data_IF_665983764282
#
_entry.id   IF_665983764282
#
_cell.length_a   1.000
_cell.length_b   1.000
_cell.length_c   1.000
_cell.angle_alpha   90.00
_cell.angle_beta   90.00
_cell.angle_gamma   90.00
#
_symmetry.space_group_name_H-M   'P 1'
#
loop_
_entity.id
_entity.type
_entity.pdbx_description
1 polymer ?
#
# COMPACT_ATOMS: atom_id res chain seq x y z
N UNK A 1 -5.72 -17.61 2.55
CA UNK A 1 -5.58 -16.09 3.64
C UNK A 1 -4.96 -14.84 2.88
N UNK A 2 -6.40 -14.47 2.38
CA UNK A 2 -6.37 -12.93 1.63
C UNK A 2 -7.03 -11.79 2.82
N UNK A 3 -7.30 -12.70 3.83
CA UNK A 3 -8.42 -11.70 5.01
C UNK A 3 -7.25 -11.14 5.97
N UNK A 4 -5.72 -11.15 5.46
CA UNK A 4 -5.23 -10.48 6.58
C UNK A 4 -4.81 -11.22 7.87
N UNK A 5 -5.51 -12.36 8.20
CA UNK A 5 -4.87 -13.10 9.22
C UNK A 5 -3.77 -13.78 9.23
N UNK A 6 -2.96 -14.19 9.80
CA UNK A 6 -1.65 -15.48 10.09
C UNK A 6 -1.74 -16.17 11.23
N UNK A 7 -2.20 -17.56 11.18
CA UNK A 7 -1.70 -18.38 12.02
C UNK A 7 -0.24 -18.13 12.27
N UNK A 8 0.78 -17.39 13.12
CA UNK A 8 2.16 -17.59 13.21
C UNK A 8 2.19 -18.59 14.49
N UNK A 9 3.57 -19.34 14.43
CA UNK A 9 4.36 -20.10 15.59
C UNK A 9 3.88 -19.66 16.90
N UNK A 10 3.72 -18.08 17.19
CA UNK A 10 4.37 -17.57 18.78
C UNK A 10 2.92 -16.25 18.50
N UNK A 11 2.40 -15.96 17.91
CA UNK A 11 1.49 -15.15 17.83
C UNK A 11 0.32 -15.07 16.17
N UNK A 12 -0.92 -15.26 16.79
CA UNK A 12 -1.61 -14.87 15.87
C UNK A 12 -1.76 -13.30 15.13
N UNK A 13 -1.46 -13.02 13.71
CA UNK A 13 -0.82 -11.57 13.24
C UNK A 13 -2.54 -11.26 12.27
N UNK A 14 -2.59 -10.12 12.95
CA UNK A 14 -3.08 -9.54 11.94
C UNK A 14 -3.22 -8.50 11.11
N UNK A 15 -3.44 -8.24 10.03
CA UNK A 15 -2.76 -7.22 8.80
C UNK A 15 -4.29 -6.85 8.23
N UNK A 16 -4.19 -5.45 8.64
CA UNK A 16 -5.20 -4.49 8.36
C UNK A 16 -4.92 -3.23 7.20
N UNK A 17 -5.65 -3.12 6.29
CA UNK A 17 -5.42 -2.79 4.48
C UNK A 17 -5.44 -1.11 5.36
N UNK A 18 -4.71 -0.13 4.40
CA UNK A 18 -5.07 1.29 4.53
C UNK A 18 -4.39 1.82 3.40
N UNK A 19 -5.37 1.81 2.28
CA UNK A 19 -5.11 2.17 0.92
C UNK A 19 -4.61 2.94 0.79
N UNK A 20 -3.96 3.70 0.07
CA UNK A 20 -2.83 4.54 -0.40
C UNK A 20 -1.93 4.85 0.74
N UNK A 21 -1.82 4.51 1.82
CA UNK A 21 -1.34 5.14 3.38
C UNK A 21 -2.44 6.23 4.02
N UNK A 22 -3.54 6.27 3.36
CA UNK A 22 -4.55 7.75 3.97
C UNK A 22 -5.42 6.74 4.76
N UNK A 23 -5.72 7.92 6.37
CA UNK A 23 -6.16 7.55 7.62
C UNK A 23 -6.91 8.94 7.94
N UNK A 24 -8.37 8.39 8.20
CA UNK A 24 -8.82 9.54 9.49
C UNK A 24 -9.18 9.46 10.53
N UNK A 25 -9.51 10.47 11.05
CA UNK A 25 -8.92 10.80 12.67
C UNK A 25 -10.08 9.21 13.44
N UNK A 26 -11.25 8.92 12.84
CA UNK A 26 -12.04 7.64 13.65
C UNK A 26 -11.10 6.03 13.08
N UNK A 27 -10.86 6.30 12.02
CA UNK A 27 -10.01 4.75 11.64
C UNK A 27 -8.60 5.04 12.95
N UNK A 28 -7.72 6.02 12.99
CA UNK A 28 -6.71 5.93 13.84
C UNK A 28 -7.24 5.72 15.30
N UNK A 29 -8.81 6.17 15.81
CA UNK A 29 -9.11 6.27 17.00
C UNK A 29 -9.64 4.32 17.09
N UNK A 30 -10.12 3.56 16.30
CA UNK A 30 -9.95 2.58 16.38
C UNK A 30 -8.96 1.50 15.99
N UNK A 31 -8.02 1.86 15.15
CA UNK A 31 -6.97 0.94 15.39
C UNK A 31 -6.36 1.69 16.86
N UNK A 32 -6.25 2.69 17.59
CA UNK A 32 -5.86 2.86 18.99
C UNK A 32 -6.16 1.66 19.75
N UNK A 33 -7.50 1.64 19.48
CA UNK A 33 -8.51 0.86 20.52
C UNK A 33 -8.01 -0.39 20.59
N UNK A 34 -8.16 -1.22 19.40
CA UNK A 34 -7.65 -2.44 19.24
C UNK A 34 -6.15 -2.76 19.38
N UNK A 35 -5.02 -1.60 19.56
CA UNK A 35 -3.99 -1.76 20.00
C UNK A 35 -3.89 -2.05 21.68
N UNK A 36 -4.99 -1.44 22.26
CA UNK A 36 -5.14 -1.66 23.58
C UNK A 36 -5.76 -2.18 24.47
N UNK A 37 -6.87 -2.75 23.68
CA UNK A 37 -7.47 -3.61 24.27
C UNK A 37 -7.56 -5.17 23.92
N UNK A 38 -7.07 -5.41 22.30
CA UNK A 38 -6.71 -6.63 21.85
C UNK A 38 -5.54 -6.79 21.88
N UNK A 39 -4.34 -6.13 21.36
CA UNK A 39 -3.12 -6.75 20.82
C UNK A 39 -2.24 -7.02 21.79
N UNK A 40 -2.59 -7.44 23.14
CA UNK A 40 -2.20 -7.39 24.56
C UNK A 40 -1.32 -9.08 24.11
N UNK A 41 0.06 -8.93 24.38
CA UNK A 41 0.84 -10.19 24.44
C UNK A 41 0.77 -11.27 25.57
N UNK A 42 0.70 -12.33 25.31
CA UNK A 42 0.59 -13.30 26.15
C UNK A 42 2.14 -13.69 26.95
N UNK A 43 2.09 -12.84 28.50
CA UNK A 43 3.07 -13.11 28.98
C UNK A 43 4.00 -14.53 29.41
N UNK A 44 3.46 -15.76 29.32
CA UNK A 44 4.04 -16.80 28.94
C UNK A 44 4.60 -17.24 27.39
N UNK A 45 4.53 -16.36 26.15
CA UNK A 45 4.64 -16.19 24.72
C UNK A 45 5.99 -15.17 24.65
N UNK A 46 5.56 -14.25 25.59
CA UNK A 46 6.66 -12.72 25.63
C UNK A 46 7.71 -13.48 26.10
N UNK A 47 7.94 -14.18 27.48
CA UNK A 47 8.91 -14.37 27.94
C UNK A 47 9.93 -15.65 27.72
N UNK A 48 9.41 -16.78 26.53
CA UNK A 48 10.14 -17.02 25.72
C UNK A 48 10.24 -16.10 24.72
N UNK A 49 9.90 -15.65 24.13
CA UNK A 49 10.24 -14.19 22.52
C UNK A 49 11.78 -14.00 23.33
N UNK A 50 11.88 -13.34 24.92
CA UNK A 50 12.87 -12.49 25.36
C UNK A 50 14.04 -13.60 25.62
N UNK A 51 13.56 -14.69 26.24
CA UNK A 51 14.87 -15.40 26.50
C UNK A 51 15.50 -15.70 25.31
N UNK A 52 15.15 -15.87 24.54
CA UNK A 52 15.31 -16.49 22.78
C UNK A 52 16.59 -15.07 22.36
N UNK A 53 16.04 -13.94 22.42
CA UNK A 53 16.88 -12.65 22.06
C UNK A 53 17.64 -12.21 22.93
N UNK A 54 17.88 -12.59 23.97
CA UNK A 54 18.91 -12.68 24.80
C UNK A 54 19.70 -13.82 24.87
N UNK A 55 19.50 -14.96 24.13
CA UNK A 55 20.44 -15.98 23.88
C UNK A 55 21.34 -15.35 22.32
N UNK A 56 20.71 -14.25 21.51
CA UNK A 56 21.65 -14.06 20.70
C UNK A 56 22.43 -13.09 20.44
N UNK A 57 22.40 -12.34 22.21
CA UNK A 57 23.72 -11.73 22.44
C UNK A 57 22.86 -9.81 22.30
N UNK A 58 21.39 -10.18 22.76
CA UNK A 58 20.75 -9.02 21.82
C UNK A 58 20.53 -8.03 22.77
N UNK A 59 20.17 -6.56 22.24
CA UNK A 59 19.61 -5.10 23.14
C UNK A 59 18.50 -5.76 23.67
N UNK A 60 18.32 -5.60 25.53
CA UNK A 60 17.08 -5.95 25.69
C UNK A 60 16.21 -4.88 25.25
N UNK A 61 15.37 -5.01 24.42
CA UNK A 61 13.80 -4.48 24.49
C UNK A 61 13.57 -4.16 25.47
N UNK A 62 12.64 -3.03 25.99
CA UNK A 62 12.17 -2.58 27.23
C UNK A 62 10.56 -3.75 27.02
N UNK A 63 10.37 -4.13 28.21
CA UNK A 63 8.82 -4.89 28.30
C UNK A 63 7.94 -3.96 27.68
N UNK A 64 7.15 -4.95 26.91
CA UNK A 64 6.53 -4.73 26.44
C UNK A 64 4.70 -5.10 27.17
N UNK A 65 4.99 -3.72 27.92
CA UNK A 65 3.76 -4.04 28.93
C UNK A 65 2.25 -3.61 28.22
N UNK A 66 2.23 -3.02 27.18
CA UNK A 66 0.72 -2.70 26.58
C UNK A 66 1.09 -3.45 25.04
N UNK A 67 -0.44 -3.51 24.30
CA UNK A 67 -0.16 -3.65 23.14
C UNK A 67 -0.18 -2.54 22.10
N UNK A 68 0.59 -2.89 20.76
CA UNK A 68 1.14 -2.15 20.06
C UNK A 68 0.96 -2.25 18.55
N UNK A 69 0.49 -1.72 17.63
CA UNK A 69 -0.09 -1.67 16.26
C UNK A 69 1.64 -1.13 15.69
N UNK A 70 1.91 -1.68 14.39
CA UNK A 70 3.06 -1.08 13.94
C UNK A 70 2.45 -0.74 12.53
N UNK A 71 3.19 0.40 11.60
CA UNK A 71 3.04 0.71 10.29
C UNK A 71 3.98 0.09 9.10
N UNK A 72 3.32 -0.81 8.60
CA UNK A 72 4.31 -1.62 7.18
C UNK A 72 5.04 -0.76 6.35
N UNK A 73 6.02 -1.44 5.57
CA UNK A 73 6.66 -0.78 4.75
C UNK A 73 5.89 -0.48 3.43
N UNK A 74 4.49 -1.50 3.46
CA UNK A 74 3.37 -1.25 2.01
C UNK A 74 2.08 -0.61 2.65
N UNK A 75 2.20 0.43 3.65
CA UNK A 75 0.74 1.10 4.33
C UNK A 75 -0.13 0.73 4.51
N UNK A 76 0.15 -0.09 5.78
CA UNK A 76 -0.80 -0.84 6.00
C UNK A 76 -0.24 -1.00 7.68
N UNK A 77 -1.18 -1.39 8.67
CA UNK A 77 -1.23 -1.37 10.01
C UNK A 77 -1.37 -3.11 10.31
N UNK A 78 -0.35 -3.48 11.45
CA UNK A 78 -0.12 -4.72 11.90
C UNK A 78 -0.38 -5.28 13.46
N UNK A 79 -1.07 -5.76 13.72
CA UNK A 79 -1.29 -6.61 15.31
C UNK A 79 -0.43 -8.02 15.02
N UNK A 80 0.42 -8.48 16.08
CA UNK A 80 0.97 -9.37 16.33
C UNK A 80 0.44 -10.66 17.76
N UNK A 81 -0.61 -9.85 18.37
CA UNK A 81 -0.85 -10.54 19.22
C UNK A 81 -2.51 -10.84 19.76
N UNK A 82 -3.28 -10.38 18.75
CA UNK A 82 -4.92 -10.52 19.01
C UNK A 82 -5.41 -12.09 19.24
N UNK A 83 -5.65 -12.29 19.95
CA UNK A 83 -6.43 -13.75 20.31
C UNK A 83 -7.66 -14.17 18.83
N UNK A 84 -7.36 -15.35 18.37
CA UNK A 84 -8.18 -15.69 17.79
C UNK A 84 -9.83 -15.65 18.03
N UNK A 85 -9.81 -15.75 18.74
CA UNK A 85 -11.42 -15.84 19.83
C UNK A 85 -11.93 -14.21 19.97
N UNK A 86 -11.09 -13.35 19.83
CA UNK A 86 -11.21 -11.89 19.63
C UNK A 86 -11.34 -11.09 18.20
N UNK A 87 -11.01 -12.52 17.27
CA UNK A 87 -11.61 -12.29 15.72
C UNK A 87 -12.17 -10.95 15.57
N UNK A 88 -13.42 -12.57 15.95
CA UNK A 88 -14.94 -11.54 15.58
C UNK A 88 -14.94 -9.64 15.77
N UNK A 89 -14.59 -9.80 17.00
CA UNK A 89 -14.94 -8.40 17.56
C UNK A 89 -14.04 -7.77 16.90
N UNK A 90 -12.89 -7.62 16.61
CA UNK A 90 -12.02 -6.83 16.06
C UNK A 90 -12.60 -6.67 14.62
N UNK A 91 -13.06 -7.62 14.07
CA UNK A 91 -13.54 -7.35 12.68
C UNK A 91 -14.76 -6.32 12.93
N UNK A 92 -15.49 -6.19 13.54
CA UNK A 92 -16.53 -5.30 13.82
C UNK A 92 -16.34 -4.47 14.07
N UNK A 93 -15.58 -3.97 15.03
CA UNK A 93 -14.65 -2.81 15.14
C UNK A 93 -14.19 -2.05 13.65
N UNK A 94 -13.54 -2.66 13.54
CA UNK A 94 -13.30 -2.60 11.61
C UNK A 94 -13.86 -1.91 10.62
N UNK A 95 -14.85 -2.91 10.83
CA UNK A 95 -16.08 -2.44 9.72
C UNK A 95 -16.78 -1.59 10.16
N UNK A 96 -16.59 -0.92 11.86
CA UNK A 96 -17.72 0.01 12.00
C UNK A 96 -16.63 1.61 11.32
N UNK A 97 -15.48 1.46 10.73
CA UNK A 97 -15.16 2.61 10.28
C UNK A 97 -14.68 1.82 8.92
N UNK A 98 -15.09 1.20 8.18
CA UNK A 98 -14.68 0.68 6.34
C UNK A 98 -13.97 0.57 6.53
N UNK A 99 -12.80 -0.57 7.39
CA UNK A 99 -11.73 -0.87 7.43
C UNK A 99 -11.62 -2.39 7.04
N UNK A 100 -11.01 -3.08 6.77
CA UNK A 100 -10.72 -4.53 6.14
C UNK A 100 -9.23 -4.89 6.59
N UNK A 101 -9.08 -6.45 6.55
CA UNK A 101 -7.73 -7.27 6.01
C UNK A 101 -7.50 -7.40 4.37
N UNK A 102 -8.71 -7.55 3.67
CA UNK A 102 -8.83 -7.72 2.42
C UNK A 102 -7.46 -6.82 1.60
N UNK A 103 -6.65 -8.19 0.75
CA UNK A 103 -5.27 -7.45 0.02
C UNK A 103 -4.33 -7.08 1.03
N UNK A 104 -4.04 -7.55 2.35
CA UNK A 104 -2.88 -7.77 2.77
C UNK A 104 -2.62 -8.92 2.77
N UNK A 105 -3.15 -10.31 2.11
CA UNK A 105 -2.09 -11.52 2.40
C UNK A 105 -2.73 -11.97 1.20
N UNK A 106 -1.64 -12.93 0.81
CA UNK A 106 -1.93 -14.18 -0.42
C UNK A 106 -1.47 -13.65 -1.35
N UNK A 107 -1.74 -14.62 -2.06
CA UNK A 107 -1.23 -14.53 -4.24
C UNK A 107 -2.43 -13.70 -4.59
N UNK A 108 -2.23 -12.40 -4.01
CA UNK A 108 -3.38 -11.14 -5.29
C UNK A 108 -2.74 -10.00 -5.15
N UNK A 109 -3.36 -9.29 -5.98
CA UNK A 109 -3.04 -8.09 -5.79
C UNK A 109 -2.91 -7.44 -4.63
N UNK A 110 -1.96 -6.81 -3.73
CA UNK A 110 -1.80 -5.98 -2.33
C UNK A 110 -2.45 -4.77 -2.52
N UNK A 111 -2.57 -4.23 -1.45
CA UNK A 111 -2.85 -2.89 -1.38
C UNK A 111 -2.21 -2.00 -2.03
N UNK A 112 -2.78 -0.95 -2.54
CA UNK A 112 -1.75 -0.23 -3.33
C UNK A 112 -1.67 0.82 -2.60
N UNK A 113 0.04 1.43 -2.90
CA UNK A 113 0.52 1.99 -1.81
C UNK A 113 1.01 3.41 -3.06
N UNK A 114 0.84 4.38 -1.67
CA UNK A 114 1.25 5.53 -3.13
C UNK A 114 2.69 6.68 -2.54
N UNK A 115 2.70 8.00 -2.75
CA UNK A 115 3.94 8.64 -1.80
C UNK A 115 3.23 8.76 -0.71
N UNK A 116 4.31 9.29 0.28
CA UNK A 116 3.32 9.76 1.60
C UNK A 116 2.84 11.31 1.72
N UNK A 117 3.22 12.23 0.80
CA UNK A 117 3.06 13.56 0.67
C UNK A 117 1.80 13.92 -0.61
N UNK A 118 0.90 12.34 -1.43
CA UNK A 118 0.19 12.19 -2.03
C UNK A 118 -1.23 13.65 -1.65
N UNK A 119 -1.10 14.28 -2.82
CA UNK A 119 -2.56 15.24 -2.59
C UNK A 119 -1.72 16.43 -1.94
N UNK A 120 -0.25 15.91 -1.71
CA UNK A 120 0.00 17.87 -1.15
C UNK A 120 1.36 18.00 -1.41
N UNK A 121 2.20 17.71 -2.34
CA UNK A 121 3.15 17.18 -2.48
C UNK A 121 3.27 18.37 -3.85
N UNK A 122 4.74 19.41 -3.43
CA UNK A 122 4.81 20.67 -3.91
C UNK A 122 5.34 20.09 -5.63
N UNK A 123 5.80 19.02 -6.08
CA UNK A 123 6.47 18.46 -6.93
C UNK A 123 5.16 17.32 -7.91
N UNK A 124 4.09 17.49 -7.43
CA UNK A 124 2.94 16.85 -8.04
C UNK A 124 2.20 17.63 -9.11
N UNK A 125 2.34 16.41 -10.32
CA UNK A 125 1.87 16.84 -11.38
C UNK A 125 0.32 16.55 -11.46
N UNK A 126 0.33 15.73 -10.93
CA UNK A 126 -1.31 15.07 -10.64
C UNK A 126 -1.22 14.21 -9.56
N UNK A 127 -2.31 14.25 -8.43
CA UNK A 127 -2.97 13.58 -7.39
C UNK A 127 -3.35 12.06 -7.68
N UNK A 128 -2.49 11.55 -7.34
CA UNK A 128 -2.59 9.75 -7.32
C UNK A 128 -2.95 8.98 -6.68
N UNK A 129 -3.91 9.75 -5.34
CA UNK A 129 -5.17 9.08 -4.75
C UNK A 129 -6.31 8.61 -5.35
N UNK A 130 -7.29 9.63 -5.80
CA UNK A 130 -8.54 8.99 -6.96
C UNK A 130 -7.57 7.78 -7.83
N UNK A 131 -6.72 7.68 -8.48
CA UNK A 131 -6.40 6.46 -9.11
C UNK A 131 -5.82 5.07 -8.26
N UNK A 132 -5.18 5.56 -7.33
CA UNK A 132 -4.67 4.49 -6.49
C UNK A 132 -6.38 3.73 -5.74
N UNK A 133 -7.26 4.49 -5.59
CA UNK A 133 -8.53 4.24 -5.41
C UNK A 133 -9.57 3.34 -6.17
N UNK A 134 -9.27 3.46 -7.63
CA UNK A 134 -9.69 3.37 -8.78
C UNK A 134 -9.29 1.49 -8.93
N UNK A 135 -8.04 1.82 -8.78
CA UNK A 135 -7.35 0.26 -9.32
C UNK A 135 -7.85 -0.37 -7.75
N UNK A 136 -7.65 0.44 -6.28
CA UNK A 136 -8.23 -0.73 -5.46
C UNK A 136 -9.83 -1.61 -5.56
N UNK A 137 -10.34 -0.59 -5.93
CA UNK A 137 -11.70 -0.77 -6.26
C UNK A 137 -12.07 -1.93 -7.41
N UNK A 138 -11.60 -1.74 -8.40
CA UNK A 138 -11.67 -2.71 -9.81
C UNK A 138 -11.03 -4.02 -8.80
N UNK A 139 -9.78 -4.18 -8.70
CA UNK A 139 -8.52 -5.12 -7.80
C UNK A 139 -9.26 -6.08 -6.79
N UNK A 140 -10.26 -5.17 -5.68
CA UNK A 140 -10.77 -6.00 -4.70
C UNK A 140 -11.54 -6.86 -5.28
N UNK A 141 -11.91 -8.56 -4.80
CA UNK A 141 -12.40 -9.50 -5.29
C UNK A 141 -12.41 -9.53 -6.31
N UNK A 142 -11.40 -9.13 -7.30
CA UNK A 142 -11.42 -9.53 -8.96
C UNK A 142 -11.18 -11.25 -9.03
N UNK A 143 -11.73 -11.51 -9.73
CA UNK A 143 -11.96 -13.62 -9.59
C UNK A 143 -10.78 -13.68 -10.18
N UNK A 144 -10.17 -13.23 -11.12
CA UNK A 144 -8.88 -13.80 -11.81
C UNK A 144 -7.99 -13.19 -10.97
N UNK A 145 -7.66 -12.49 -10.21
CA UNK A 145 -6.81 -11.70 -9.59
C UNK A 145 -6.77 -12.91 -7.98
N UNK A 146 -7.42 -13.74 -7.78
CA UNK A 146 -7.55 -14.00 -6.60
C UNK A 146 -6.56 -15.09 -6.33
N UNK A 147 -5.75 -15.64 -7.35
CA UNK A 147 -4.97 -16.91 -7.04
C UNK A 147 -3.80 -16.79 -7.98
N UNK A 148 -3.33 -15.57 -8.16
CA UNK A 148 -1.93 -15.00 -8.88
C UNK A 148 -0.94 -16.39 -8.55
N UNK A 149 0.27 -16.52 -9.44
CA UNK A 149 1.35 -17.38 -8.71
C UNK A 149 2.30 -16.95 -7.79
N UNK A 150 2.30 -15.48 -7.16
CA UNK A 150 2.41 -14.87 -5.94
C UNK A 150 2.02 -13.93 -5.98
N UNK A 151 2.24 -13.55 -4.53
CA UNK A 151 1.95 -11.70 -3.91
C UNK A 151 1.88 -10.67 -5.21
N UNK A 152 1.40 -9.43 -5.27
CA UNK A 152 1.29 -8.84 -6.76
C UNK A 152 1.27 -7.60 -5.85
N UNK A 153 2.40 -6.70 -6.19
CA UNK A 153 2.47 -5.34 -5.24
C UNK A 153 2.32 -4.38 -6.58
N UNK A 154 1.96 -3.05 -6.22
CA UNK A 154 1.45 -1.98 -7.04
C UNK A 154 1.65 -0.77 -6.03
N UNK A 155 2.63 0.03 -6.73
CA UNK A 155 2.77 1.81 -6.09
C UNK A 155 2.54 2.24 -7.32
N UNK A 156 2.03 3.82 -6.94
CA UNK A 156 1.87 4.79 -7.72
C UNK A 156 2.33 6.38 -7.13
N UNK A 157 2.87 7.13 -8.36
CA UNK A 157 2.89 8.23 -7.54
C UNK A 157 2.45 9.18 -8.80
N UNK A 158 2.28 10.66 -8.41
CA UNK A 158 2.09 11.39 -9.56
C UNK A 158 3.03 12.88 -9.11
N UNK A 159 3.93 12.60 -8.82
CA UNK A 159 5.14 13.88 -8.21
C UNK A 159 6.61 13.21 -9.32
N UNK A 160 7.08 14.19 -9.18
CA UNK A 160 8.40 14.17 -9.71
C UNK A 160 9.54 13.23 -9.50
N UNK A 161 9.40 13.55 -8.21
CA UNK A 161 10.36 12.61 -6.99
C UNK A 161 9.53 11.17 -6.86
N UNK A 162 10.22 10.03 -6.75
CA UNK A 162 9.25 8.65 -7.18
C UNK A 162 9.56 8.04 -5.36
N UNK A 163 9.24 8.74 -4.69
CA UNK A 163 8.90 8.97 -2.72
C UNK A 163 8.11 7.35 -2.62
N UNK A 164 7.35 6.64 -3.65
CA UNK A 164 6.50 5.79 -3.74
C UNK A 164 7.70 4.53 -4.19
N UNK A 165 8.56 5.04 -4.15
CA UNK A 165 9.52 3.69 -4.88
C UNK A 165 8.83 2.86 -6.14
N UNK A 166 8.17 2.77 -7.01
CA UNK A 166 7.32 2.54 -7.91
C UNK A 166 8.72 1.96 -8.87
N UNK A 167 9.81 1.73 -8.81
CA UNK A 167 10.82 0.81 -9.84
C UNK A 167 10.79 -0.46 -8.82
N UNK A 168 10.71 -0.43 -7.51
CA UNK A 168 10.94 -1.66 -6.78
C UNK A 168 9.72 -2.38 -6.62
N UNK A 169 8.24 -2.26 -7.31
CA UNK A 169 7.08 -3.29 -6.84
C UNK A 169 6.77 -3.95 -8.36
N UNK A 170 6.11 -4.66 -8.16
CA UNK A 170 5.86 -6.00 -9.08
C UNK A 170 5.28 -4.92 -10.69
N UNK A 171 4.45 -3.95 -10.01
CA UNK A 171 4.21 -3.20 -11.31
C UNK A 171 4.37 -1.59 -10.63
N UNK A 172 4.89 0.14 -11.31
CA UNK A 172 5.05 0.95 -10.75
C UNK A 172 4.04 1.57 -11.41
N UNK A 173 3.84 2.43 -10.94
CA UNK A 173 3.00 3.56 -11.99
C UNK A 173 3.42 5.02 -11.71
N UNK A 174 3.83 5.65 -12.76
CA UNK A 174 4.09 7.20 -12.71
C UNK A 174 2.97 7.87 -13.65
N UNK A 175 2.07 9.01 -12.97
CA UNK A 175 1.47 9.87 -13.43
C UNK A 175 2.23 10.48 -13.90
N UNK A 176 1.81 11.22 -15.07
CA UNK A 176 2.47 12.37 -15.77
C UNK A 176 1.33 13.31 -16.80
N UNK A 177 1.92 13.90 -17.33
CA UNK A 177 1.48 15.05 -18.54
C UNK A 177 2.34 14.91 -19.82
N UNK A 178 1.97 14.56 -20.94
CA UNK A 178 2.62 13.83 -22.04
C UNK A 178 2.58 15.67 -22.68
N UNK A 179 3.14 16.36 -23.82
CA UNK A 179 3.86 17.17 -24.20
C UNK A 179 2.13 18.05 -24.97
N UNK A 180 0.89 17.62 -24.62
CA UNK A 180 -0.18 18.25 -24.69
C UNK A 180 -0.91 18.16 -23.54
N UNK A 181 -0.43 18.31 -22.53
CA UNK A 181 -0.39 18.10 -21.31
C UNK A 181 -1.87 17.20 -20.91
N UNK A 182 -1.99 16.28 -21.63
CA UNK A 182 -3.11 15.19 -21.28
C UNK A 182 -1.78 14.15 -20.12
N UNK A 183 -3.30 13.75 -19.16
CA UNK A 183 -2.95 12.60 -18.26
C UNK A 183 -2.58 11.01 -18.98
N UNK A 184 -1.57 10.79 -18.33
CA UNK A 184 -1.39 9.71 -18.35
C UNK A 184 0.17 8.67 -17.49
N UNK A 185 0.10 7.45 -17.74
CA UNK A 185 1.05 6.47 -17.00
C UNK A 185 2.14 5.98 -17.31
N UNK A 186 2.88 6.36 -17.18
CA UNK A 186 4.57 5.38 -17.54
C UNK A 186 4.54 4.18 -16.68
N UNK A 187 4.34 3.17 -17.07
CA UNK A 187 4.20 1.62 -16.26
C UNK A 187 5.45 1.19 -16.41
N UNK A 188 5.69 1.04 -15.11
CA UNK A 188 7.19 -0.12 -15.36
C UNK A 188 6.80 -1.50 -14.67
N UNK A 189 6.89 -2.45 -14.93
CA UNK A 189 6.85 -3.93 -14.98
C UNK A 189 8.21 -4.64 -14.35
N UNK A 190 8.46 -5.75 -13.15
CA UNK A 190 9.07 -6.73 -12.96
C UNK A 190 10.03 -6.12 -11.79
N UNK A 191 9.46 -5.32 -10.93
CA UNK A 191 10.86 -4.98 -9.91
C UNK A 191 10.08 -5.75 -8.91
N UNK A 192 11.05 -5.25 -7.69
CA UNK A 192 11.04 -6.22 -6.45
C UNK A 192 12.11 -6.67 -5.86
N UNK A 193 11.87 -6.57 -3.91
CA UNK A 193 13.21 -7.03 -3.37
C UNK A 193 13.05 -7.99 -2.71
N UNK A 194 13.80 -8.53 -2.21
CA UNK A 194 14.13 -10.17 -1.48
C UNK A 194 15.74 -10.58 -1.73
N UNK A 195 16.05 -11.49 -1.79
CA UNK A 195 17.04 -12.06 -2.16
C UNK A 195 17.96 -11.57 -3.49
N UNK A 196 17.35 -11.70 -4.66
CA UNK A 196 18.06 -10.80 -5.91
C UNK A 196 16.91 -9.60 -6.11
N UNK A 197 17.31 -8.65 -5.43
CA UNK A 197 16.50 -7.24 -5.71
C UNK A 197 16.35 -7.30 -7.35
N UNK A 198 15.47 -6.57 -8.29
CA UNK A 198 15.38 -6.40 -9.54
C UNK A 198 14.79 -4.77 -9.37
N UNK A 199 15.01 -4.51 -10.31
CA UNK A 199 14.41 -2.89 -10.66
C UNK A 199 13.70 -3.08 -12.01
N UNK A 200 12.13 -2.11 -11.62
CA UNK A 200 11.24 -2.73 -12.99
C UNK A 200 11.61 -2.33 -13.98
N UNK A 201 11.34 -2.61 -15.08
CA UNK A 201 11.30 -2.21 -16.78
C UNK A 201 10.42 -1.66 -16.85
N UNK A 202 10.61 -0.63 -17.77
CA UNK A 202 9.24 0.59 -18.42
C UNK A 202 9.00 -0.62 -20.07
N UNK A 203 7.81 -0.89 -19.60
CA UNK A 203 7.15 -0.97 -20.52
C UNK A 203 5.95 -0.26 -21.33
N UNK A 204 6.02 0.62 -20.83
CA UNK A 204 5.01 1.81 -21.55
C UNK A 204 5.84 2.70 -21.49
N UNK A 205 5.74 3.91 -22.23
CA UNK A 205 6.50 5.09 -21.29
C UNK A 205 5.54 6.16 -21.43
N UNK A 206 3.92 6.09 -22.38
CA UNK A 206 2.73 7.02 -21.94
C UNK A 206 1.68 5.63 -22.29
N UNK A 207 0.88 6.35 -21.49
CA UNK A 207 -0.64 5.14 -21.45
C UNK A 207 -1.54 6.25 -20.82
N UNK A 208 -2.66 6.46 -21.96
CA UNK A 208 -3.57 7.44 -21.50
C UNK A 208 -4.43 6.98 -20.02
N UNK A 209 -4.72 7.77 -19.45
CA UNK A 209 -5.28 7.46 -18.11
C UNK A 209 -6.44 6.37 -18.04
N UNK A 210 -7.45 6.42 -18.93
CA UNK A 210 -8.46 5.83 -19.06
C UNK A 210 -8.26 4.44 -19.48
N UNK A 211 -7.25 4.02 -19.92
CA UNK A 211 -7.16 2.84 -19.68
C UNK A 211 -5.82 2.21 -19.50
N UNK A 212 -6.23 2.56 -18.15
CA UNK A 212 -5.09 2.33 -17.15
C UNK A 212 -5.79 0.73 -17.07
N UNK A 213 -6.53 0.19 -15.85
CA UNK A 213 -7.41 -0.87 -16.03
C UNK A 213 -6.92 -2.10 -16.57
N UNK A 214 -7.23 -1.73 -18.18
CA UNK A 214 -7.21 -3.09 -19.20
C UNK A 214 -5.34 -3.02 -19.47
N UNK A 215 -4.70 -1.84 -19.36
CA UNK A 215 -3.61 -2.62 -19.68
C UNK A 215 -2.98 -3.41 -18.11
N UNK A 216 -3.38 -2.99 -17.47
CA UNK A 216 -3.03 -3.72 -16.03
C UNK A 216 -3.59 -5.32 -15.80
N UNK A 217 -4.51 -5.29 -16.55
CA UNK A 217 -5.20 -6.73 -16.62
C UNK A 217 -4.62 -7.79 -17.63
N UNK A 218 -3.83 -6.70 -18.63
CA UNK A 218 -3.13 -7.52 -19.92
C UNK A 218 -1.65 -8.15 -18.86
N UNK A 219 -1.23 -7.07 -17.71
CA UNK A 219 0.14 -7.56 -17.42
C UNK A 219 -0.61 -8.88 -16.72
N UNK A 220 -1.24 -8.74 -15.71
CA UNK A 220 -1.90 -9.87 -14.34
C UNK A 220 -2.20 -10.79 -15.22
N UNK A 221 -2.96 -10.70 -16.34
CA UNK A 221 -3.07 -12.31 -17.20
C UNK A 221 -1.46 -12.48 -17.70
N UNK A 222 -1.17 -12.05 -18.52
CA UNK A 222 0.04 -12.60 -19.10
C UNK A 222 0.65 -13.22 -17.37
N UNK A 223 0.77 -12.35 -16.61
CA UNK A 223 1.68 -12.70 -15.45
C UNK A 223 0.95 -14.42 -14.84
N UNK A 224 0.06 -14.49 -14.57
CA UNK A 224 -1.02 -15.65 -14.21
C UNK A 224 -0.84 -17.02 -15.33
N UNK A 225 -0.99 -16.69 -16.94
CA UNK A 225 -0.81 -17.72 -17.66
C UNK A 225 0.80 -18.00 -17.46
N UNK A 226 1.61 -17.35 -17.37
CA UNK A 226 3.51 -17.49 -17.99
C UNK A 226 4.06 -17.94 -16.50
N UNK A 227 3.53 -17.17 -15.18
CA UNK A 227 4.52 -17.35 -14.01
C UNK A 227 4.49 -18.37 -13.24
N UNK A 228 5.56 -18.82 -12.55
CA UNK A 228 5.81 -20.59 -12.02
C UNK A 228 5.11 -20.71 -11.21
N UNK A 229 4.00 -21.77 -10.62
CA UNK A 229 3.72 -22.12 -9.96
C UNK A 229 4.23 -23.29 -8.95
N UNK A 230 5.35 -23.81 -9.94
CA UNK A 230 5.86 -25.43 -9.45
C UNK A 230 7.57 -24.68 -8.49
N UNK A 231 7.59 -23.57 -8.25
CA UNK A 231 8.84 -23.28 -7.34
C UNK A 231 8.26 -21.65 -6.87
N UNK A 232 8.23 -21.51 -5.50
CA UNK A 232 7.38 -20.69 -4.79
C UNK A 232 8.80 -19.13 -4.65
N UNK A 233 9.81 -19.45 -4.71
CA UNK A 233 10.70 -18.77 -4.54
C UNK A 233 11.37 -18.39 -5.81
N UNK A 234 10.36 -18.77 -7.16
CA UNK A 234 10.92 -18.15 -8.35
C UNK A 234 9.42 -17.40 -9.07
N UNK A 235 8.68 -17.67 -8.65
CA UNK A 235 6.93 -17.32 -8.82
C UNK A 235 6.60 -15.97 -8.88
N UNK A 236 7.62 -14.97 -8.17
CA UNK A 236 7.32 -13.63 -8.63
C UNK A 236 7.35 -13.11 -10.34
N UNK A 237 6.51 -12.03 -10.15
CA UNK A 237 6.26 -11.24 -11.70
C UNK A 237 7.91 -10.95 -12.06
N UNK A 238 8.51 -10.41 -11.37
CA UNK A 238 10.25 -9.97 -11.41
C UNK A 238 10.93 -11.26 -12.52
N UNK A 239 10.92 -12.10 -12.18
CA UNK A 239 11.41 -13.36 -12.55
C UNK A 239 11.48 -14.06 -13.95
N UNK A 240 9.53 -13.72 -13.79
CA UNK A 240 9.32 -13.86 -15.48
C UNK A 240 9.53 -12.92 -16.06
N UNK A 241 9.77 -11.54 -15.95
CA UNK A 241 9.85 -10.28 -16.78
C UNK A 241 11.57 -10.79 -17.06
N UNK A 242 11.82 -10.96 -16.00
CA UNK A 242 13.48 -11.23 -16.66
C UNK A 242 14.04 -11.73 -17.72
N UNK A 243 13.35 -13.37 -17.32
CA UNK A 243 13.34 -14.24 -18.15
C UNK A 243 13.07 -14.12 -19.48
N UNK A 244 11.66 -13.42 -19.62
CA UNK A 244 11.36 -13.54 -21.21
C UNK A 244 11.65 -12.23 -21.93
N UNK A 245 11.89 -11.07 -20.90
CA UNK A 245 12.34 -9.82 -21.63
C UNK A 245 11.90 -9.09 -22.44
N UNK A 246 12.17 -9.02 -23.77
CA UNK A 246 11.19 -8.23 -24.94
C UNK A 246 9.99 -9.33 -25.48
N UNK A 247 9.83 -10.64 -24.82
CA UNK A 247 8.66 -11.32 -25.41
C UNK A 247 7.47 -11.22 -24.49
N UNK A 248 7.97 -10.89 -23.27
CA UNK A 248 6.98 -10.39 -22.14
C UNK A 248 6.25 -9.25 -22.34
N UNK A 249 6.98 -8.18 -23.04
CA UNK A 249 6.14 -7.19 -23.53
C UNK A 249 5.60 -7.09 -24.40
N UNK A 250 5.74 -7.88 -25.42
CA UNK A 250 4.88 -7.71 -26.67
C UNK A 250 3.71 -8.97 -26.43
N UNK A 251 3.51 -9.98 -25.25
CA UNK A 251 2.72 -11.14 -25.05
C UNK A 251 1.56 -9.78 -23.97
N UNK A 252 2.11 -9.02 -23.03
CA UNK A 252 1.13 -7.52 -22.43
C UNK A 252 0.33 -6.85 -23.90
N UNK A 253 1.27 -6.81 -24.76
CA UNK A 253 0.65 -5.57 -26.06
C UNK A 253 -0.15 -6.21 -26.32
N UNK A 254 -0.21 -7.70 -26.81
CA UNK A 254 -1.40 -8.61 -27.82
C UNK A 254 -2.36 -8.82 -26.51
N UNK A 255 -2.23 -9.17 -25.75
CA UNK A 255 -3.14 -9.22 -24.75
C UNK A 255 -4.22 -8.15 -24.44
N UNK A 256 -3.33 -7.26 -24.61
CA UNK A 256 -4.31 -5.37 -24.73
C UNK A 256 -4.93 -5.38 -25.41
N UNK A 257 -4.19 -5.30 -26.65
CA UNK A 257 -5.15 -5.04 -28.15
C UNK A 257 -6.59 -6.31 -28.25
N UNK A 258 -5.58 -7.13 -27.65
CA UNK A 258 -7.22 -8.10 -27.86
C UNK A 258 -8.72 -7.95 -26.35
N UNK A 259 -8.10 -7.27 -25.37
CA UNK A 259 -8.70 -6.47 -24.99
C UNK A 259 -9.57 -5.85 -25.09
N UNK A 260 -9.05 -4.61 -25.77
CA UNK A 260 -9.64 -3.57 -26.49
C UNK A 260 -10.41 -3.64 -27.56
N UNK A 261 -10.09 -4.89 -28.89
CA UNK A 261 -10.86 -5.11 -29.54
C UNK A 261 -11.56 -6.36 -29.70
N UNK A 262 -11.64 -7.52 -29.16
CA UNK A 262 -12.42 -8.42 -28.99
C UNK A 262 -13.01 -8.36 -27.45
N UNK A 263 -12.91 -7.78 -26.30
CA UNK A 263 -13.32 -7.75 -24.91
C UNK A 263 -14.51 -6.67 -24.74
N UNK A 264 -14.15 -5.74 -25.89
CA UNK A 264 -14.82 -4.55 -25.90
C UNK A 264 -14.62 -3.64 -24.99
N UNK A 265 -13.15 -3.66 -24.44
CA UNK A 265 -12.72 -2.63 -23.60
C UNK A 265 -13.55 -2.19 -21.93
N UNK A 266 -14.15 -3.53 -21.52
CA UNK A 266 -14.89 -3.55 -20.50
C UNK A 266 -14.75 -2.35 -19.41
N UNK A 267 -13.58 -1.84 -19.08
CA UNK A 267 -12.94 -1.10 -17.79
C UNK A 267 -12.75 0.14 -18.49
N UNK A 268 -12.91 0.68 -19.63
CA UNK A 268 -12.71 2.11 -19.93
C UNK A 268 -13.38 3.15 -18.94
N UNK A 269 -12.24 3.99 -18.15
CA UNK A 269 -12.86 5.15 -17.46
C UNK A 269 -13.11 6.41 -17.36
N UNK A 270 -14.07 6.52 -17.75
CA UNK A 270 -14.74 7.43 -18.12
C UNK A 270 -14.39 8.89 -16.76
N UNK A 271 -14.31 10.37 -16.73
CA UNK A 271 -14.46 11.01 -16.68
C UNK A 271 -15.39 12.19 -15.27
N UNK A 272 -16.90 10.99 -15.76
CA UNK A 272 -17.24 10.76 -14.93
C UNK A 272 -17.15 10.14 -13.44
N UNK A 273 -16.74 8.53 -13.78
CA UNK A 273 -16.48 7.95 -12.61
C UNK A 273 -14.67 8.73 -11.90
N UNK A 274 -14.13 9.19 -12.69
CA UNK A 274 -13.00 9.76 -11.97
C UNK A 274 -13.19 11.30 -11.03
N UNK A 275 -14.23 11.77 -11.39
CA UNK A 275 -14.92 13.01 -10.76
C UNK A 275 -15.38 12.12 -9.42
N UNK A 276 -16.72 11.22 -9.71
CA UNK A 276 -17.10 10.60 -8.47
C UNK A 276 -15.82 10.11 -7.45
N UNK A 277 -14.52 9.49 -8.24
CA UNK A 277 -13.57 9.11 -6.85
C UNK A 277 -12.99 10.31 -6.65
N UNK A 278 -12.38 11.50 -6.88
CA UNK A 278 -12.19 12.64 -6.77
C UNK A 278 -13.15 13.54 -5.74
N UNK A 279 -14.39 13.55 -5.78
CA UNK A 279 -15.35 13.70 -4.43
C UNK A 279 -14.42 13.43 -2.96
N UNK A 280 -14.49 11.85 -3.03
CA UNK A 280 -13.62 11.47 -2.02
C UNK A 280 -12.77 12.25 -1.24
N UNK A 281 -12.05 12.81 -1.99
CA UNK A 281 -10.29 13.84 -1.71
C UNK A 281 -10.57 15.00 -1.45
N UNK A 282 -11.15 15.07 -0.59
CA UNK A 282 -11.56 16.78 -0.82
C UNK A 282 -10.37 17.72 0.20
N UNK A 283 -9.74 18.61 -0.02
CA UNK A 283 -8.97 19.27 0.75
C UNK A 283 -9.76 19.77 2.36
N UNK A 284 -8.55 19.82 3.66
CA UNK A 284 -9.35 20.04 4.80
C UNK A 284 -9.42 21.13 4.72
N UNK A 285 -10.89 21.10 5.21
CA UNK A 285 -11.35 22.26 5.75
C UNK A 285 -10.26 22.96 6.85
N UNK A 286 -9.45 23.84 6.55
CA UNK A 286 -8.37 24.25 7.38
C UNK A 286 -9.34 25.56 8.02
N UNK A 287 -9.40 26.03 9.60
CA UNK A 287 -9.33 27.24 9.77
C UNK A 287 -9.10 28.09 9.30
N UNK A 288 -10.18 29.53 9.00
CA UNK A 288 -10.15 30.29 8.24
C UNK A 288 -8.67 31.90 8.67
N UNK A 289 -8.76 31.62 10.61
CA UNK A 289 -7.75 32.21 11.13
C UNK A 289 -6.20 31.14 10.85
N UNK A 290 -5.23 31.72 10.11
CA UNK A 290 -4.06 31.13 10.43
C UNK A 290 -3.48 31.38 11.79
N UNK A 291 -2.85 30.76 12.89
CA UNK A 291 -2.72 31.57 14.21
C UNK A 291 -1.25 32.12 14.01
N UNK A 292 -1.53 33.62 14.34
CA UNK A 292 -0.36 34.82 13.84
C UNK A 292 0.68 33.98 14.27
N UNK A 293 1.42 34.46 13.42
CA UNK A 293 3.55 33.61 13.82
C UNK A 293 3.75 34.46 14.91
N UNK A 294 3.28 35.23 15.23
CA UNK A 294 3.79 35.32 17.33
C UNK A 294 3.22 35.05 17.86
N UNK A 295 1.97 34.42 18.09
CA UNK A 295 0.85 33.95 19.06
C UNK A 295 1.67 32.39 18.89
N UNK A 296 1.88 31.85 17.76
CA UNK A 296 3.07 30.39 17.41
C UNK A 296 4.22 30.49 18.36
N UNK A 297 5.10 31.43 17.97
CA UNK A 297 6.03 31.73 18.87
C UNK A 297 6.13 31.72 19.85
N UNK A 298 5.66 32.32 20.49
CA UNK A 298 5.44 32.66 21.95
C UNK A 298 4.69 31.41 22.64
N UNK A 299 3.97 30.39 22.39
CA UNK A 299 3.68 29.33 22.90
C UNK A 299 4.72 28.36 22.57
N UNK A 300 5.55 28.18 21.49
CA UNK A 300 6.61 27.23 21.29
C UNK A 300 7.14 27.49 22.08
N UNK A 301 8.06 28.85 22.79
CA UNK A 301 9.01 29.12 22.91
C UNK A 301 8.57 28.78 24.89
N UNK A 302 7.31 29.06 25.02
CA UNK A 302 6.58 28.68 26.41
C UNK A 302 6.98 26.93 26.76
N UNK A 303 6.46 26.38 25.85
CA UNK A 303 6.39 24.79 26.00
C UNK A 303 7.60 24.41 26.03
N UNK A 304 9.21 25.49 25.06
CA UNK A 304 10.10 24.65 25.07
C UNK A 304 11.01 25.12 26.80
N UNK A 305 10.66 25.98 27.65
CA UNK A 305 10.96 26.23 28.75
C UNK A 305 10.01 25.11 29.92
N UNK A 306 9.63 24.79 29.27
CA UNK A 306 8.80 23.80 30.79
C UNK A 306 9.45 22.42 30.26
N UNK A 307 9.56 22.25 29.03
CA UNK A 307 10.33 20.77 28.56
C UNK A 307 11.72 20.60 27.58
N UNK A 308 12.93 20.55 28.20
CA UNK A 308 13.98 20.72 27.68
C UNK A 308 14.53 19.84 26.36
N UNK A 309 13.75 18.40 26.07
CA UNK A 309 13.60 17.90 25.24
C UNK A 309 12.67 18.64 24.33
N UNK A 310 11.63 18.51 24.16
CA UNK A 310 11.23 19.80 23.32
C UNK A 310 11.34 20.83 22.54
N UNK A 311 12.49 21.87 23.58
CA UNK A 311 13.39 22.80 23.25
C UNK A 311 14.52 22.35 22.58
N UNK A 312 15.30 21.32 22.69
CA UNK A 312 16.23 20.42 22.30
C UNK A 312 15.75 19.72 20.02
N UNK A 313 14.33 19.97 20.15
CA UNK A 313 14.05 19.37 19.00
C UNK A 313 13.72 20.58 18.28
N UNK A 314 13.22 21.35 19.25
CA UNK A 314 12.86 23.02 18.46
C UNK A 314 13.74 23.90 18.18
N UNK A 315 15.24 23.71 18.48
CA UNK A 315 16.58 24.23 18.10
C UNK A 315 17.34 23.47 16.82
#
# INVERSE_FOLDING_TARGET
LQNGWYVQRYAPMLRVAVPYGELNSAQLRVLAKIAREYDLPNAELFDKAQTTQDAIGGIQAPPLTKGYGHFTTRQNVQFNWIPLDKSADVMDLLASVNMHGIQTSGNCIRNITSDERAGVAVDEWVDPRPFAEILRQWSTLHPEFAFLPRKFKIAITGAEEDRAATAWHDVGLRLMRNEKGEIGFRVLVGGGMGRTPITATVIREFLPWHQILHFLEAVVRVYNRWGRRDNLYKARIKILVKAEGPRFIQEVSDEYQRILTQDGAPHTLTEAELARVKASFLPPQLPSKHPNAEAVHRLLTQAADQDKDFARWLG
#
